data_IF_337040350171
#
_entry.id   IF_337040350171
#
_cell.length_a   1.000
_cell.length_b   1.000
_cell.length_c   1.000
_cell.angle_alpha   90.00
_cell.angle_beta   90.00
_cell.angle_gamma   90.00
#
_symmetry.space_group_name_H-M   'P 1'
#
loop_
_entity.id
_entity.type
_entity.pdbx_description
1 polymer ?
#
# COMPACT_ATOMS: atom_id res chain seq x y z
N UNK A 1 -24.30 -41.35 53.70
CA UNK A 1 -23.35 -41.93 52.24
C UNK A 1 -23.64 -41.21 50.98
N UNK A 2 -23.15 -40.90 50.02
CA UNK A 2 -23.34 -40.41 48.16
C UNK A 2 -23.58 -38.91 48.53
N UNK A 3 -22.68 -37.98 48.27
CA UNK A 3 -22.78 -36.89 47.50
C UNK A 3 -21.02 -36.50 47.75
N UNK A 4 -20.99 -36.77 46.61
CA UNK A 4 -19.59 -36.46 45.74
C UNK A 4 -20.02 -36.30 43.76
N UNK A 5 -20.68 -35.73 43.36
CA UNK A 5 -20.32 -35.46 41.90
C UNK A 5 -21.22 -34.71 41.38
N UNK A 6 -20.67 -33.39 41.13
CA UNK A 6 -21.36 -32.24 40.33
C UNK A 6 -20.51 -31.15 40.19
N UNK A 7 -19.23 -31.49 40.58
CA UNK A 7 -18.54 -29.89 39.98
C UNK A 7 -17.29 -30.04 38.59
N UNK A 8 -17.74 -29.92 37.83
CA UNK A 8 -16.70 -30.08 36.97
C UNK A 8 -17.20 -29.93 35.51
N UNK A 9 -17.85 -28.40 35.02
CA UNK A 9 -18.40 -28.72 33.77
C UNK A 9 -18.65 -26.85 33.40
N UNK A 10 -17.78 -26.20 33.17
CA UNK A 10 -18.24 -24.76 33.28
C UNK A 10 -16.83 -23.90 33.52
N UNK A 11 -15.98 -23.73 32.27
CA UNK A 11 -14.79 -23.44 32.15
C UNK A 11 -14.02 -24.00 30.72
N UNK A 12 -14.49 -24.15 29.63
CA UNK A 12 -14.26 -24.08 28.57
C UNK A 12 -15.13 -22.96 26.74
N UNK A 13 -15.56 -22.49 27.76
CA UNK A 13 -16.24 -21.17 26.72
C UNK A 13 -15.91 -19.86 26.33
N UNK A 14 -14.94 -19.89 27.00
CA UNK A 14 -14.10 -18.14 27.25
C UNK A 14 -12.93 -17.98 27.01
N UNK A 15 -12.17 -18.88 25.46
CA UNK A 15 -11.25 -18.40 24.76
C UNK A 15 -11.48 -17.95 23.30
N UNK A 16 -12.68 -18.22 23.06
CA UNK A 16 -12.52 -18.70 21.38
C UNK A 16 -13.17 -16.60 21.05
N UNK A 17 -13.09 -15.89 21.40
CA UNK A 17 -13.71 -14.27 21.07
C UNK A 17 -12.43 -13.05 21.29
N UNK A 18 -11.23 -13.49 21.14
CA UNK A 18 -9.98 -13.24 21.58
C UNK A 18 -9.00 -13.11 19.38
N UNK A 19 -9.68 -13.86 18.88
CA UNK A 19 -9.06 -13.76 17.35
C UNK A 19 -9.36 -12.26 16.43
N UNK A 20 -10.34 -11.22 16.57
CA UNK A 20 -10.92 -10.29 15.93
C UNK A 20 -10.25 -9.17 16.00
N UNK A 21 -9.26 -8.95 16.74
CA UNK A 21 -8.64 -7.60 17.34
C UNK A 21 -7.43 -7.55 16.99
N UNK A 22 -7.01 -6.91 15.68
CA UNK A 22 -6.03 -5.99 14.86
C UNK A 22 -5.64 -5.08 13.62
N UNK A 23 -6.83 -5.22 12.83
CA UNK A 23 -6.96 -4.24 12.16
C UNK A 23 -8.08 -3.23 12.53
N UNK A 24 -7.28 -1.79 12.54
CA UNK A 24 -8.07 -0.34 13.08
C UNK A 24 -8.97 -0.80 11.90
N UNK A 25 -10.06 0.71 11.87
CA UNK A 25 -11.00 1.00 11.06
C UNK A 25 -10.36 0.72 10.40
N UNK A 26 -11.75 0.34 9.16
CA UNK A 26 -11.44 0.04 7.57
C UNK A 26 -10.72 1.48 6.75
N UNK A 27 -10.08 1.63 6.03
CA UNK A 27 -9.08 2.12 5.24
C UNK A 27 -10.16 2.07 4.11
N UNK A 28 -10.74 3.45 3.78
CA UNK A 28 -11.46 3.95 2.91
C UNK A 28 -10.23 3.94 1.77
N UNK A 29 -10.97 3.85 0.66
CA UNK A 29 -10.40 4.22 -0.65
C UNK A 29 -11.20 5.52 -1.20
N UNK A 30 -10.24 6.09 -2.40
CA UNK A 30 -10.98 7.14 -3.22
C UNK A 30 -12.39 6.82 -3.70
N UNK A 31 -13.49 7.57 -4.05
CA UNK A 31 -14.40 7.48 -4.30
C UNK A 31 -14.66 6.64 -6.08
N UNK A 32 -13.70 7.24 -6.80
CA UNK A 32 -13.46 6.06 -8.18
C UNK A 32 -12.00 6.72 -8.70
N UNK A 33 -11.58 5.28 -9.85
CA UNK A 33 -10.21 5.85 -10.14
C UNK A 33 -10.24 5.40 -11.89
N UNK A 34 -10.32 6.50 -12.60
CA UNK A 34 -10.22 6.62 -14.21
C UNK A 34 -8.89 5.52 -14.25
N UNK A 35 -8.89 4.58 -14.57
CA UNK A 35 -7.75 3.55 -14.99
C UNK A 35 -6.94 3.84 -16.15
N UNK A 36 -7.45 4.43 -17.05
CA UNK A 36 -6.90 5.19 -18.21
C UNK A 36 -6.02 6.28 -17.85
N UNK A 37 -6.36 7.27 -16.89
CA UNK A 37 -5.77 8.07 -16.50
C UNK A 37 -4.50 8.37 -15.46
N UNK A 38 -5.29 6.88 -15.06
CA UNK A 38 -3.70 6.20 -13.73
C UNK A 38 -3.08 5.47 -14.21
N UNK A 39 -2.60 4.97 -15.43
CA UNK A 39 -1.29 4.74 -16.16
C UNK A 39 -0.48 5.07 -16.38
N UNK A 40 0.67 4.97 -16.55
CA UNK A 40 2.27 5.51 -16.36
C UNK A 40 3.14 5.25 -15.73
N UNK A 41 3.79 6.46 -15.59
CA UNK A 41 5.19 6.12 -14.62
C UNK A 41 4.44 7.30 -13.28
N UNK A 42 4.67 6.53 -11.76
CA UNK A 42 4.50 7.40 -11.26
C UNK A 42 6.16 7.60 -10.09
N UNK A 43 7.17 8.40 -9.81
CA UNK A 43 7.93 8.63 -8.80
C UNK A 43 7.47 8.33 -7.21
N UNK A 44 7.93 7.67 -6.81
CA UNK A 44 7.76 7.33 -5.24
C UNK A 44 8.52 8.45 -4.74
N UNK A 45 7.81 9.45 -4.04
CA UNK A 45 8.34 10.45 -3.18
C UNK A 45 8.29 10.02 -2.07
N UNK A 46 7.50 9.72 -1.35
CA UNK A 46 7.94 8.52 -0.13
C UNK A 46 7.43 7.37 0.61
N UNK A 47 7.78 6.26 1.43
CA UNK A 47 7.27 5.48 1.69
C UNK A 47 7.57 4.76 3.02
N UNK A 48 6.74 4.24 3.77
CA UNK A 48 6.95 3.26 4.41
C UNK A 48 7.22 1.92 3.59
N UNK A 49 8.74 1.43 3.40
CA UNK A 49 9.42 0.67 2.86
C UNK A 49 9.08 -0.93 2.95
N UNK A 50 8.89 -1.54 2.07
CA UNK A 50 9.54 -3.07 2.20
C UNK A 50 10.55 -3.58 2.05
N UNK A 51 11.12 -4.98 2.57
CA UNK A 51 12.17 -5.30 2.87
C UNK A 51 12.72 -5.40 1.46
N UNK A 52 11.75 -5.17 0.50
CA UNK A 52 12.81 -5.04 -1.37
C UNK A 52 13.03 -3.78 -1.30
N UNK A 53 12.87 -2.59 -1.18
CA UNK A 53 12.76 -1.23 -0.49
C UNK A 53 14.00 -0.25 -0.56
N UNK A 54 13.82 -1.27 1.11
CA UNK A 54 15.25 -0.80 1.82
C UNK A 54 16.31 -0.08 1.20
N UNK A 55 16.39 1.37 1.18
CA UNK A 55 17.61 1.88 0.63
C UNK A 55 17.51 1.97 -0.99
N UNK A 56 15.97 2.27 -1.17
CA UNK A 56 15.74 2.78 -2.91
C UNK A 56 15.96 4.40 -3.42
N UNK A 57 16.42 4.23 -4.45
CA UNK A 57 16.54 5.92 -5.22
C UNK A 57 16.26 5.81 -6.84
N UNK A 58 15.80 6.88 -6.93
CA UNK A 58 15.12 6.67 -7.97
C UNK A 58 13.73 6.12 -8.47
N UNK A 59 12.70 5.86 -7.68
CA UNK A 59 11.97 4.24 -7.41
C UNK A 59 10.84 4.99 -8.35
N UNK A 60 10.38 4.45 -9.24
CA UNK A 60 9.39 4.55 -10.03
C UNK A 60 8.65 3.06 -10.43
N UNK A 61 7.35 3.16 -9.85
CA UNK A 61 6.05 2.51 -10.53
C UNK A 61 5.61 2.98 -11.91
N UNK A 62 5.62 2.06 -12.89
CA UNK A 62 4.70 2.29 -14.16
C UNK A 62 3.49 1.12 -14.43
N UNK A 63 2.56 1.85 -14.80
CA UNK A 63 1.26 0.59 -14.84
C UNK A 63 0.53 0.68 -16.42
N UNK A 64 0.79 -0.34 -16.64
CA UNK A 64 0.00 -0.65 -18.28
C UNK A 64 -1.20 -1.45 -17.78
N UNK A 65 -2.47 -1.35 -18.75
CA UNK A 65 -3.25 -1.93 -19.28
C UNK A 65 -3.18 -2.99 -19.75
N UNK A 66 -3.48 -4.51 -19.54
CA UNK A 66 -3.18 -5.40 -20.03
C UNK A 66 -4.97 -5.93 -20.99
N UNK A 67 -4.85 -6.58 -21.82
CA UNK A 67 -6.04 -6.69 -22.17
C UNK A 67 -7.06 -7.80 -21.81
N UNK A 68 -6.63 -8.55 -20.85
CA UNK A 68 -7.40 -9.12 -19.98
C UNK A 68 -8.18 -8.65 -18.24
N UNK A 69 -7.71 -7.12 -18.61
CA UNK A 69 -7.88 -6.32 -17.66
C UNK A 69 -7.30 -6.19 -16.81
N UNK A 70 -5.99 -6.82 -16.26
CA UNK A 70 -5.25 -6.81 -15.24
C UNK A 70 -4.60 -5.79 -15.62
N UNK A 71 -3.46 -5.16 -14.43
CA UNK A 71 -2.36 -4.13 -14.74
C UNK A 71 -1.14 -4.85 -14.35
N UNK A 72 -0.14 -4.80 -15.50
CA UNK A 72 0.82 -4.63 -16.03
C UNK A 72 1.81 -3.80 -15.18
N UNK A 73 2.41 -4.07 -13.87
CA UNK A 73 3.46 -2.66 -13.25
C UNK A 73 4.90 -3.64 -13.23
N UNK A 74 6.00 -2.39 -13.25
CA UNK A 74 7.00 -2.50 -13.39
C UNK A 74 7.53 -1.48 -12.29
N UNK A 75 8.44 -2.01 -11.63
CA UNK A 75 8.37 -1.17 -10.31
C UNK A 75 9.95 -1.30 -10.46
N UNK A 76 10.78 -0.15 -10.30
CA UNK A 76 11.80 0.10 -10.53
C UNK A 76 12.99 1.08 -9.96
N UNK A 77 14.35 1.02 -9.63
CA UNK A 77 14.99 1.52 -8.50
C UNK A 77 16.25 1.39 -8.30
N UNK A 78 17.18 2.40 -7.82
CA UNK A 78 18.72 2.17 -7.54
C UNK A 78 19.10 1.95 -6.48
N UNK A 79 19.89 0.73 -6.03
CA UNK A 79 19.71 0.20 -4.28
C UNK A 79 20.84 0.84 -3.72
N UNK A 80 20.76 1.32 -2.57
CA UNK A 80 21.64 2.19 -1.84
C UNK A 80 22.53 3.28 -2.24
N UNK A 81 22.00 3.83 -3.48
CA UNK A 81 22.69 5.21 -3.91
C UNK A 81 22.22 5.00 -5.47
N UNK A 82 22.25 6.46 -5.87
CA UNK A 82 21.78 6.89 -7.82
C UNK A 82 22.47 6.00 -8.86
N UNK A 83 24.00 5.82 -8.33
CA UNK A 83 24.62 5.12 -8.87
C UNK A 83 24.53 3.68 -8.58
N UNK A 84 23.91 2.82 -7.71
CA UNK A 84 23.59 1.87 -7.34
C UNK A 84 22.78 0.77 -8.40
N UNK A 85 22.79 -0.42 -8.06
CA UNK A 85 22.38 -1.35 -9.05
C UNK A 85 20.75 -0.89 -9.38
N UNK A 86 20.50 -1.62 -10.30
CA UNK A 86 18.88 -0.98 -11.08
C UNK A 86 18.28 -2.26 -10.49
N UNK A 87 17.56 -2.31 -9.66
CA UNK A 87 16.33 -3.56 -9.64
C UNK A 87 15.31 -3.19 -10.24
N UNK A 88 14.31 -4.53 -10.96
CA UNK A 88 13.16 -4.25 -11.46
C UNK A 88 12.40 -5.57 -11.07
N UNK A 89 10.88 -5.35 -10.74
CA UNK A 89 10.12 -6.02 -10.03
C UNK A 89 9.13 -5.66 -11.40
N UNK A 90 8.37 -7.17 -11.42
CA UNK A 90 7.00 -6.85 -12.43
C UNK A 90 6.28 -7.38 -11.70
N UNK A 91 5.05 -7.05 -10.56
CA UNK A 91 3.86 -8.09 -10.52
C UNK A 91 2.63 -7.52 -10.83
N UNK A 92 1.87 -8.00 -10.65
CA UNK A 92 0.79 -8.31 -11.44
C UNK A 92 -0.41 -7.40 -11.00
N UNK A 93 -1.19 -6.22 -11.22
CA UNK A 93 -2.38 -5.79 -10.22
C UNK A 93 -3.39 -6.69 -10.75
N UNK A 94 -4.33 -6.47 -10.02
CA UNK A 94 -6.01 -7.28 -10.52
C UNK A 94 -6.69 -6.25 -9.93
N UNK A 95 -7.78 -5.05 -10.21
CA UNK A 95 -8.98 -4.75 -10.04
C UNK A 95 -9.89 -5.14 -9.02
N UNK A 96 -10.07 -5.30 -7.62
CA UNK A 96 -10.99 -5.94 -6.50
C UNK A 96 -12.56 -5.52 -6.51
N UNK A 97 -12.56 -4.34 -7.23
CA UNK A 97 -13.38 -3.70 -7.17
C UNK A 97 -13.76 -2.66 -8.49
N UNK A 98 -14.67 -3.24 -8.96
CA UNK A 98 -14.92 -2.47 -10.14
C UNK A 98 -16.00 -1.26 -10.05
N UNK A 99 -16.39 -0.52 -9.03
CA UNK A 99 -17.34 0.51 -8.51
C UNK A 99 -16.33 1.77 -8.51
N UNK A 100 -15.25 0.91 -7.63
CA UNK A 100 -14.18 2.29 -7.53
C UNK A 100 -13.14 2.80 -8.17
N UNK A 101 -12.84 1.25 -8.86
CA UNK A 101 -11.27 0.87 -9.11
C UNK A 101 -10.07 1.49 -8.49
N UNK A 102 -10.58 1.26 -7.16
CA UNK A 102 -9.86 2.22 -6.48
C UNK A 102 -9.41 1.11 -5.04
N UNK A 103 -9.34 -0.36 -5.68
CA UNK A 103 -9.09 -1.57 -4.20
C UNK A 103 -8.18 -2.39 -5.24
N UNK A 104 -7.31 -2.38 -5.62
CA UNK A 104 -6.35 -3.75 -6.06
C UNK A 104 -5.70 -4.75 -5.32
N UNK A 105 -5.58 -5.80 -5.97
CA UNK A 105 -4.14 -6.96 -5.32
C UNK A 105 -3.27 -7.10 -6.35
N UNK A 106 -2.14 -6.76 -5.68
CA UNK A 106 -0.66 -7.09 -6.38
C UNK A 106 -0.45 -8.45 -5.65
N UNK A 107 0.24 -9.02 -6.91
CA UNK A 107 0.74 -10.35 -7.07
C UNK A 107 2.27 -10.37 -7.40
N UNK A 108 3.13 -10.31 -6.12
CA UNK A 108 4.79 -10.17 -6.49
C UNK A 108 5.10 -11.79 -6.55
N UNK A 109 4.75 -12.71 -5.87
CA UNK A 109 4.48 -14.19 -5.83
C UNK A 109 3.55 -14.80 -5.71
N UNK A 110 3.53 -15.51 -6.87
CA UNK A 110 1.87 -16.58 -7.27
C UNK A 110 1.77 -17.15 -5.62
N UNK A 111 0.14 -17.66 -5.28
CA UNK A 111 -0.81 -16.84 -5.22
C UNK A 111 -1.28 -15.77 -4.37
N UNK A 112 -0.62 -15.15 -4.40
CA UNK A 112 -0.65 -14.40 -2.67
C UNK A 112 -0.63 -12.76 -3.79
N UNK A 113 -2.12 -12.23 -3.45
CA UNK A 113 -2.24 -10.73 -3.28
C UNK A 113 -2.48 -10.59 -2.62
N UNK A 114 -1.45 -9.21 -2.86
CA UNK A 114 -1.02 -8.08 -1.50
C UNK A 114 -2.31 -6.76 -1.41
N UNK A 115 -2.46 -6.38 -0.31
CA UNK A 115 -3.87 -5.54 -0.29
C UNK A 115 -3.05 -4.08 -0.66
N UNK A 116 -3.89 -3.21 -1.93
CA UNK A 116 -3.14 -2.57 -2.73
C UNK A 116 -4.36 -1.11 -2.94
N UNK A 117 -4.20 -0.55 -1.83
CA UNK A 117 -5.75 0.88 -1.61
C UNK A 117 -5.34 2.42 -2.24
N UNK A 118 -5.85 2.82 -3.28
CA UNK A 118 -5.92 3.78 -3.60
C UNK A 118 -6.65 4.93 -2.69
N UNK A 119 -5.66 5.43 -1.77
CA UNK A 119 -6.37 6.59 -0.53
C UNK A 119 -6.48 7.67 -0.57
N UNK A 120 -5.80 8.44 -1.57
CA UNK A 120 -5.48 10.07 -2.13
C UNK A 120 -5.18 9.75 -3.41
N UNK A 121 -5.78 10.65 -4.42
CA UNK A 121 -5.58 10.70 -5.59
C UNK A 121 -6.02 12.25 -5.65
N UNK A 122 -5.64 13.29 -6.43
CA UNK A 122 -5.95 14.83 -6.74
C UNK A 122 -6.68 14.56 -8.51
N UNK A 123 -7.52 15.49 -8.05
CA UNK A 123 -8.55 15.75 -9.41
C UNK A 123 -7.13 15.39 -11.00
N UNK A 124 -6.60 16.04 -10.81
CA UNK A 124 -5.55 16.23 -12.01
C UNK A 124 -4.45 14.84 -12.12
N UNK A 125 -4.78 13.91 -10.89
CA UNK A 125 -3.88 12.76 -11.17
C UNK A 125 -2.41 13.11 -11.15
N UNK A 126 -1.93 14.29 -11.11
CA UNK A 126 -0.53 14.36 -10.59
C UNK A 126 0.02 13.70 -9.56
N UNK A 127 -1.04 13.53 -8.29
CA UNK A 127 -0.24 13.01 -6.78
C UNK A 127 -0.88 11.70 -6.40
N UNK A 128 -0.59 10.88 -5.51
CA UNK A 128 -1.94 10.07 -5.36
C UNK A 128 -0.54 8.98 -4.25
N UNK A 129 -1.51 8.52 -3.20
CA UNK A 129 -1.28 7.77 -2.14
C UNK A 129 -1.70 6.36 -2.45
N UNK A 130 -1.25 5.46 -2.47
CA UNK A 130 -1.07 4.20 -1.99
C UNK A 130 -1.08 3.46 -0.61
N UNK A 131 -1.84 3.08 -0.34
CA UNK A 131 -2.11 2.49 1.21
C UNK A 131 -2.66 1.08 1.34
N UNK A 132 -2.44 0.30 2.59
CA UNK A 132 -2.75 -0.87 2.59
C UNK A 132 -3.80 -0.87 4.30
N UNK A 133 -4.70 -2.40 4.09
CA UNK A 133 -5.43 -2.08 5.59
C UNK A 133 -4.60 -2.05 6.97
N UNK A 134 -3.42 -3.12 6.76
CA UNK A 134 -2.32 -3.39 7.66
C UNK A 134 -1.59 -1.88 7.69
N UNK A 135 -1.97 -1.13 7.46
CA UNK A 135 -1.03 -0.19 7.82
C UNK A 135 0.70 -0.29 7.59
N UNK A 136 0.69 -1.16 7.47
CA UNK A 136 2.46 -1.72 7.55
C UNK A 136 3.41 -1.29 6.25
N UNK A 137 2.83 -0.56 5.54
CA UNK A 137 3.24 -0.10 4.25
C UNK A 137 2.57 1.32 3.43
N UNK A 138 3.24 1.67 2.99
CA UNK A 138 2.64 2.95 2.11
C UNK A 138 3.68 3.60 0.77
N UNK A 139 2.97 4.12 0.09
CA UNK A 139 3.47 4.87 -0.89
C UNK A 139 3.18 5.89 -1.16
N UNK A 140 3.62 7.16 -1.09
CA UNK A 140 3.38 8.65 -1.49
C UNK A 140 4.15 9.03 -3.10
N UNK A 141 3.37 8.90 -4.22
CA UNK A 141 3.66 8.84 -5.29
C UNK A 141 3.45 10.54 -5.91
N UNK A 142 4.11 10.72 -7.13
CA UNK A 142 4.07 11.80 -8.07
C UNK A 142 3.72 11.60 -9.50
N UNK A 143 3.50 12.16 -10.53
CA UNK A 143 3.76 12.48 -11.98
C UNK A 143 5.33 12.91 -12.03
N UNK A 144 5.53 13.86 -10.81
CA UNK A 144 7.23 14.58 -11.39
C UNK A 144 7.99 13.95 -10.40
N UNK A 145 9.08 13.95 -10.33
CA UNK A 145 10.39 13.43 -9.59
C UNK A 145 10.51 14.37 -8.33
N UNK A 146 9.88 15.49 -8.63
CA UNK A 146 10.22 17.09 -7.52
C UNK A 146 9.00 17.26 -7.27
N UNK A 147 8.59 17.24 -6.21
CA UNK A 147 7.00 18.23 -5.74
C UNK A 147 7.54 19.40 -4.99
N UNK A 148 6.93 20.21 -4.83
CA UNK A 148 6.71 21.56 -3.73
C UNK A 148 7.38 20.75 -2.43
N UNK A 149 7.59 21.15 -1.22
CA UNK A 149 7.67 21.18 -0.07
C UNK A 149 6.59 21.12 0.67
N UNK A 150 5.80 22.15 0.41
CA UNK A 150 4.18 22.08 0.85
C UNK A 150 3.55 21.37 0.58
N UNK A 151 3.42 20.72 -0.87
CA UNK A 151 3.07 19.82 -1.30
C UNK A 151 3.04 18.54 -0.65
N UNK A 152 4.45 17.73 0.06
CA UNK A 152 5.29 16.73 0.16
C UNK A 152 4.44 16.79 1.37
N UNK A 153 4.42 17.98 2.26
CA UNK A 153 3.70 17.78 3.73
C UNK A 153 2.41 18.16 3.84
N UNK A 154 1.81 18.35 2.76
CA UNK A 154 0.45 18.11 2.94
C UNK A 154 0.22 16.02 2.97
N UNK A 155 0.53 15.65 1.83
CA UNK A 155 0.51 14.39 1.12
C UNK A 155 1.11 13.60 2.93
N UNK A 156 1.95 14.32 3.27
CA UNK A 156 2.37 13.52 4.72
C UNK A 156 1.14 13.98 6.08
N UNK A 157 0.87 14.57 6.08
CA UNK A 157 -0.74 15.14 6.59
C UNK A 157 -1.74 13.96 6.38
N UNK A 158 -2.19 13.72 5.34
CA UNK A 158 -2.69 12.69 4.57
C UNK A 158 -2.74 11.32 5.24
N UNK A 159 -1.16 10.95 4.96
CA UNK A 159 -0.76 9.84 5.79
C UNK A 159 -0.72 9.65 6.92
N UNK A 160 -0.58 10.83 7.70
CA UNK A 160 -0.64 10.68 9.43
C UNK A 160 -2.06 10.52 9.78
N UNK A 161 -2.87 11.10 9.01
CA UNK A 161 -4.76 11.59 9.22
C UNK A 161 -5.06 9.86 9.06
N UNK A 162 -4.54 8.86 8.23
CA UNK A 162 -4.92 7.34 7.84
C UNK A 162 -4.28 6.58 8.43
N UNK A 163 -3.95 7.13 9.85
CA UNK A 163 -3.37 6.27 10.83
C UNK A 163 -2.09 5.76 11.23
N UNK A 164 -0.81 5.68 9.51
CA UNK A 164 0.47 5.68 9.96
C UNK A 164 1.36 5.99 11.01
N UNK A 165 2.14 4.88 10.81
CA UNK A 165 3.43 5.46 11.80
C UNK A 165 4.13 6.18 11.60
N UNK A 166 4.23 7.45 11.32
CA UNK A 166 5.32 8.83 10.58
C UNK A 166 6.63 8.54 10.93
N UNK A 167 6.94 8.03 11.97
CA UNK A 167 8.83 7.36 12.69
C UNK A 167 8.90 6.84 11.28
N UNK A 168 8.11 5.84 10.59
CA UNK A 168 8.91 4.67 9.63
C UNK A 168 8.68 5.63 8.05
N UNK A 169 8.29 6.35 7.99
CA UNK A 169 7.94 6.79 6.86
C UNK A 169 9.56 7.51 6.33
N UNK A 170 10.10 7.58 4.95
CA UNK A 170 10.99 8.04 4.65
C UNK A 170 10.81 8.49 3.36
N UNK A 171 11.76 9.66 2.85
CA UNK A 171 11.62 10.12 1.88
C UNK A 171 12.70 9.64 0.82
N UNK A 172 11.68 9.10 -0.46
CA UNK A 172 12.94 8.18 -1.37
C UNK A 172 13.60 9.68 -2.20
N UNK A 173 14.94 9.83 -2.25
CA UNK A 173 15.84 10.25 -2.96
C UNK A 173 15.59 10.31 -4.52
N UNK A 174 15.44 11.35 -5.43
CA UNK A 174 14.73 11.43 -6.86
C UNK A 174 16.10 12.04 -7.34
N UNK A 175 16.47 11.83 -8.09
CA UNK A 175 17.68 12.88 -9.17
C UNK A 175 17.83 12.75 -10.72
N UNK A 176 17.39 13.10 -11.71
CA UNK A 176 16.68 12.84 -12.99
C UNK A 176 17.73 13.73 -13.72
#
# INVERSE_FOLDING_TARGET
>A
MTYLRKATLVVVASLALAACASSGPEMETVDYVDLERFMGDWYVIANIPTFLEKDAYNAVENYEMNDDGTIATTFTFRKGGFDGEKKVYTPKGFVRDDASNALWGMRFIWPIKADYRIVYLDDDYSQTIIGRQKRDFVWVMAREPNISEADYEMLLDVVESLGYDMSKVQRVPQKW
#
